data_IF_523336808700
#
_entry.id   IF_523336808700
#
_cell.length_a   1.000
_cell.length_b   1.000
_cell.length_c   1.000
_cell.angle_alpha   90.00
_cell.angle_beta   90.00
_cell.angle_gamma   90.00
#
_symmetry.space_group_name_H-M   'P 1'
#
loop_
_entity.id
_entity.type
_entity.pdbx_description
1 polymer ?
#
# COMPACT_ATOMS: atom_id res chain seq x y z
N UNK A 1 11.28 -6.63 -15.31
CA UNK A 1 11.88 -6.07 -14.28
C UNK A 1 11.24 -6.01 -12.92
N UNK A 2 11.48 -6.69 -12.04
CA UNK A 2 9.91 -6.47 -10.94
C UNK A 2 10.47 -5.94 -9.72
N UNK A 3 9.18 -5.06 -9.40
CA UNK A 3 9.41 -3.91 -8.29
C UNK A 3 9.86 -5.04 -7.09
N UNK A 4 10.62 -4.07 -6.22
CA UNK A 4 10.85 -4.67 -4.93
C UNK A 4 9.54 -4.29 -3.58
N UNK A 5 9.42 -5.36 -3.00
CA UNK A 5 8.17 -5.50 -2.20
C UNK A 5 9.31 -4.28 -1.00
N UNK A 6 8.50 -3.27 -0.76
CA UNK A 6 9.15 -1.94 0.18
C UNK A 6 8.60 -1.93 1.56
N UNK A 7 7.07 -2.42 2.14
CA UNK A 7 6.60 -2.96 3.10
C UNK A 7 5.05 -3.48 2.75
N UNK A 8 4.63 -4.28 4.29
CA UNK A 8 4.06 -4.36 4.09
C UNK A 8 2.70 -3.78 5.16
N UNK A 9 1.83 -2.74 4.96
CA UNK A 9 1.04 -1.56 6.00
C UNK A 9 0.04 -2.40 6.91
N UNK A 10 -0.74 -3.74 6.09
CA UNK A 10 -1.76 -4.33 7.03
C UNK A 10 -1.43 -6.24 6.15
N UNK A 11 -1.41 -7.17 7.07
CA UNK A 11 -2.16 -8.25 7.00
C UNK A 11 -2.69 -8.87 7.82
N UNK A 12 -3.96 -8.32 8.50
CA UNK A 12 -4.86 -9.25 9.34
C UNK A 12 -6.24 -9.15 8.66
N UNK A 13 -7.43 -10.19 9.07
CA UNK A 13 -8.39 -9.95 8.65
C UNK A 13 -9.09 -8.53 9.36
N UNK A 14 -9.53 -8.13 8.32
CA UNK A 14 -10.44 -7.03 8.94
C UNK A 14 -11.95 -7.04 8.79
N UNK A 15 -13.08 -6.82 9.76
CA UNK A 15 -13.76 -6.85 9.68
C UNK A 15 -14.85 -6.12 8.45
N UNK A 16 -16.22 -6.18 8.31
CA UNK A 16 -17.27 -5.66 7.14
C UNK A 16 -16.91 -4.26 7.28
N UNK A 17 -16.43 -3.14 6.99
CA UNK A 17 -16.77 -1.63 7.38
C UNK A 17 -15.80 -0.75 6.56
N UNK A 18 -15.47 0.65 6.69
CA UNK A 18 -14.48 1.34 6.41
C UNK A 18 -12.63 0.90 7.68
N UNK A 19 -12.09 1.09 6.82
CA UNK A 19 -10.57 1.03 7.77
C UNK A 19 -9.44 2.02 7.44
N UNK A 20 -8.82 2.78 8.08
CA UNK A 20 -8.09 3.47 7.41
C UNK A 20 -6.80 2.75 8.25
N UNK A 21 -5.40 3.12 7.11
CA UNK A 21 -4.18 3.18 7.67
C UNK A 21 -2.71 3.74 7.12
N UNK A 22 -2.29 4.05 8.58
CA UNK A 22 -1.35 5.38 8.28
C UNK A 22 0.08 4.52 7.84
N UNK A 23 -0.01 4.98 6.46
CA UNK A 23 1.35 4.74 5.96
C UNK A 23 2.64 5.93 6.23
N UNK A 24 3.52 5.76 7.00
CA UNK A 24 5.25 6.57 7.16
C UNK A 24 5.53 6.07 6.11
N UNK A 25 6.16 7.51 5.14
CA UNK A 25 6.91 7.27 4.03
C UNK A 25 8.03 7.80 4.30
N UNK A 26 8.12 8.83 5.40
CA UNK A 26 9.58 9.50 5.59
C UNK A 26 10.79 9.15 5.11
N UNK A 27 11.25 7.90 5.10
CA UNK A 27 12.28 6.97 5.19
C UNK A 27 12.36 6.61 3.32
N UNK A 28 11.26 7.29 2.84
CA UNK A 28 11.14 6.88 1.16
C UNK A 28 11.66 7.90 0.16
N UNK A 29 12.29 7.08 -0.71
CA UNK A 29 12.53 8.53 -1.96
C UNK A 29 11.76 9.53 -2.42
N UNK A 30 11.26 10.08 -2.79
CA UNK A 30 10.74 10.68 -3.89
C UNK A 30 10.36 10.24 -5.18
N UNK A 31 9.17 9.79 -5.73
CA UNK A 31 8.61 9.03 -6.60
C UNK A 31 7.61 8.29 -6.84
N UNK A 32 7.51 7.57 -8.10
CA UNK A 32 5.93 6.76 -8.00
C UNK A 32 6.30 5.22 -7.06
N UNK A 33 4.71 4.94 -6.53
CA UNK A 33 4.73 3.47 -5.76
C UNK A 33 3.92 3.13 -5.88
N UNK A 34 3.97 2.00 -5.88
CA UNK A 34 2.52 0.91 -6.26
C UNK A 34 2.33 -0.15 -5.26
N UNK A 35 0.85 0.41 -4.60
CA UNK A 35 0.56 -0.33 -3.57
C UNK A 35 -0.54 -1.63 -4.44
N UNK A 36 -0.76 -2.49 -2.93
CA UNK A 36 -1.86 -3.38 -3.33
C UNK A 36 -3.25 -3.43 -2.64
N UNK A 37 -3.92 -3.59 -2.56
CA UNK A 37 -5.22 -4.01 -1.69
C UNK A 37 -5.49 -5.18 -2.23
N UNK A 38 -5.94 -5.86 -1.51
CA UNK A 38 -6.11 -7.66 -1.33
C UNK A 38 -7.53 -7.66 -0.10
N UNK A 39 -8.70 -8.14 -0.65
CA UNK A 39 -9.65 -8.45 0.02
C UNK A 39 -10.56 -9.43 0.13
N UNK A 40 -10.24 -11.02 0.18
CA UNK A 40 -10.63 -12.19 -0.20
C UNK A 40 -10.30 -12.13 -2.15
N UNK A 41 -11.52 -12.20 -2.54
CA UNK A 41 -11.38 -11.94 -4.04
C UNK A 41 -10.94 -10.60 -4.65
N UNK A 42 -11.59 -9.56 -4.41
CA UNK A 42 -10.94 -8.69 -4.45
C UNK A 42 -9.42 -8.21 -4.75
N UNK A 43 -8.85 -7.59 -5.42
CA UNK A 43 -7.74 -7.33 -5.59
C UNK A 43 -7.56 -5.55 -6.80
N UNK A 44 -7.05 -5.03 -5.64
CA UNK A 44 -7.01 -3.55 -6.78
C UNK A 44 -5.32 -3.06 -6.61
N UNK A 45 -4.92 -2.52 -7.45
CA UNK A 45 -3.32 -1.94 -7.71
C UNK A 45 -3.97 -0.46 -7.97
N UNK A 46 -3.14 0.53 -7.13
CA UNK A 46 -2.86 1.76 -7.77
C UNK A 46 -1.66 3.05 -7.32
N UNK A 47 -1.76 3.67 -8.20
CA UNK A 47 0.10 4.37 -7.94
C UNK A 47 -0.05 5.37 -7.28
N UNK A 48 1.31 5.99 -6.70
CA UNK A 48 1.10 7.19 -5.27
C UNK A 48 2.26 8.02 -5.63
N UNK A 49 2.23 9.04 -6.15
CA UNK A 49 3.22 10.15 -6.32
C UNK A 49 4.00 10.64 -4.99
N UNK A 50 5.02 10.35 -4.65
CA UNK A 50 5.42 10.83 -3.18
C UNK A 50 6.44 11.65 -3.58
N UNK A 51 5.62 13.29 -3.21
CA UNK A 51 6.55 14.45 -3.18
C UNK A 51 7.25 14.63 -1.88
N UNK A 52 8.13 15.39 -2.06
CA UNK A 52 8.99 16.22 -0.79
C UNK A 52 8.91 17.53 -0.66
#
# INVERSE_FOLDING_TARGET
MVGRKIKTLVNQRQGIGQHTVSFDASGLASGIYIYKLKAGAFEQRRKMLLLR
#
